data_IF_535355723263
#
_entry.id   IF_535355723263
#
_cell.length_a   1.000
_cell.length_b   1.000
_cell.length_c   1.000
_cell.angle_alpha   90.00
_cell.angle_beta   90.00
_cell.angle_gamma   90.00
#
_symmetry.space_group_name_H-M   'P 1'
#
loop_
_entity.id
_entity.type
_entity.pdbx_description
1 polymer ?
#
# COMPACT_ATOMS: atom_id res chain seq x y z
N UNK A 1 20.84 4.73 -29.42
CA UNK A 1 20.44 5.44 -28.72
C UNK A 1 20.06 5.48 -27.19
N UNK A 2 20.73 5.24 -26.34
CA UNK A 2 20.61 4.67 -25.38
C UNK A 2 19.99 5.62 -24.12
N UNK A 3 18.84 5.42 -24.59
CA UNK A 3 18.10 6.10 -23.33
C UNK A 3 17.79 5.82 -22.23
N UNK A 4 18.64 5.67 -20.81
CA UNK A 4 18.42 5.19 -19.65
C UNK A 4 17.63 6.78 -19.50
N UNK A 5 16.77 6.06 -18.81
CA UNK A 5 15.93 7.54 -17.56
C UNK A 5 16.58 7.32 -16.52
N UNK A 6 17.33 8.30 -15.85
CA UNK A 6 18.11 8.90 -14.83
C UNK A 6 16.97 9.32 -13.96
N UNK A 7 16.05 8.72 -13.76
CA UNK A 7 14.91 9.52 -13.37
C UNK A 7 15.23 8.99 -11.28
N UNK A 8 15.69 9.65 -10.84
CA UNK A 8 15.65 10.12 -9.63
C UNK A 8 14.60 10.09 -8.68
N UNK A 9 13.64 10.61 -9.32
CA UNK A 9 12.15 10.52 -8.96
C UNK A 9 11.41 9.71 -8.75
N UNK A 10 11.77 8.54 -9.68
CA UNK A 10 11.19 7.22 -9.32
C UNK A 10 11.44 6.61 -8.12
N UNK A 11 12.51 6.59 -7.53
CA UNK A 11 13.52 6.44 -6.37
C UNK A 11 12.92 7.27 -5.66
N UNK A 12 12.36 8.31 -5.49
CA UNK A 12 12.64 9.42 -4.46
C UNK A 12 10.87 8.89 -4.11
N UNK A 13 9.95 9.13 -5.09
CA UNK A 13 8.12 8.62 -5.32
C UNK A 13 8.15 7.21 -4.53
N UNK A 14 9.39 6.30 -4.64
CA UNK A 14 9.49 4.67 -4.29
C UNK A 14 9.37 4.94 -2.84
N UNK A 15 10.42 5.80 -2.42
CA UNK A 15 10.38 5.85 -0.78
C UNK A 15 9.49 6.11 -0.41
N UNK A 16 9.43 7.50 -0.86
CA UNK A 16 8.24 7.91 0.15
C UNK A 16 6.62 7.47 0.08
N UNK A 17 6.62 6.78 -0.78
CA UNK A 17 5.17 5.70 -0.96
C UNK A 17 5.60 4.92 0.19
N UNK A 18 6.88 4.17 -0.11
CA UNK A 18 7.27 2.96 0.95
C UNK A 18 7.38 3.74 2.37
N UNK A 19 7.75 4.83 3.02
CA UNK A 19 7.66 5.05 4.34
C UNK A 19 6.21 5.34 4.20
N UNK A 20 5.38 6.29 3.43
CA UNK A 20 4.07 6.50 3.89
C UNK A 20 3.12 4.93 3.95
N UNK A 21 3.82 4.16 3.00
CA UNK A 21 2.75 2.92 3.33
C UNK A 21 2.91 2.05 4.96
N UNK A 22 4.24 2.26 5.08
CA UNK A 22 4.72 1.29 6.39
C UNK A 22 4.01 2.38 7.68
N UNK A 23 3.48 3.46 7.26
CA UNK A 23 3.29 4.55 8.23
C UNK A 23 1.74 4.20 8.58
N UNK A 24 1.09 4.02 7.72
CA UNK A 24 -0.60 4.00 7.14
C UNK A 24 -0.34 2.62 8.14
N UNK A 25 0.32 1.82 7.75
CA UNK A 25 -0.06 0.47 8.15
C UNK A 25 0.27 0.29 10.06
N UNK A 26 1.52 0.70 10.07
CA UNK A 26 1.43 1.47 11.81
C UNK A 26 0.33 1.80 12.79
N UNK A 27 -0.08 2.84 12.04
CA UNK A 27 -0.79 3.74 12.55
C UNK A 27 -2.62 3.21 12.64
N UNK A 28 -3.03 2.53 11.58
CA UNK A 28 -4.40 2.74 10.79
C UNK A 28 -4.30 1.11 11.30
N UNK A 29 -3.50 -0.25 11.12
CA UNK A 29 -3.84 -0.89 11.51
C UNK A 29 -3.09 -1.95 13.04
N UNK A 30 -1.86 -1.75 13.29
CA UNK A 30 -0.70 -2.14 14.74
C UNK A 30 -1.90 -1.22 15.41
N UNK A 31 -1.49 -0.11 15.82
CA UNK A 31 -2.16 0.86 16.51
C UNK A 31 -3.32 0.45 17.10
N UNK A 32 -4.20 0.20 16.17
CA UNK A 32 -5.71 0.06 16.61
C UNK A 32 -6.01 -1.30 17.31
N UNK A 33 -5.01 -2.22 16.36
CA UNK A 33 -5.34 -3.63 17.13
C UNK A 33 -4.82 -3.47 18.65
N UNK A 34 -3.95 -2.96 18.84
CA UNK A 34 -3.20 -2.96 20.17
C UNK A 34 -3.99 -1.92 21.52
N UNK A 35 -4.96 -1.18 20.69
CA UNK A 35 -5.89 -0.51 21.40
C UNK A 35 -7.10 -1.39 21.63
N UNK A 36 -7.52 -2.36 20.45
CA UNK A 36 -8.16 -3.15 20.48
C UNK A 36 -8.32 -3.64 21.88
N UNK A 37 -7.15 -4.28 22.01
CA UNK A 37 -6.42 -5.84 22.49
C UNK A 37 -6.39 -5.15 23.80
N UNK A 38 -6.28 -4.07 24.33
CA UNK A 38 -6.07 -3.11 25.37
C UNK A 38 -7.81 -2.94 26.16
N UNK A 39 -8.86 -2.87 25.72
CA UNK A 39 -9.97 -2.58 25.52
C UNK A 39 -10.33 -1.17 25.74
N UNK A 40 -9.42 -0.25 25.24
CA UNK A 40 -9.72 1.10 25.01
C UNK A 40 -11.15 1.41 25.05
N UNK A 41 -11.68 1.96 25.96
CA UNK A 41 -13.47 2.42 25.78
C UNK A 41 -13.94 3.71 24.39
N UNK A 42 -12.66 3.98 23.84
CA UNK A 42 -12.69 5.45 22.65
C UNK A 42 -11.83 5.17 21.79
N UNK A 43 -12.47 3.89 21.02
CA UNK A 43 -11.43 3.79 19.55
C UNK A 43 -12.19 4.21 18.16
N UNK A 44 -11.63 5.47 17.62
CA UNK A 44 -11.56 6.42 16.72
C UNK A 44 -10.89 5.81 15.74
N UNK A 45 -11.58 4.65 14.52
CA UNK A 45 -10.64 3.86 13.34
C UNK A 45 -11.14 4.68 12.07
N UNK A 46 -10.11 4.56 11.25
CA UNK A 46 -10.70 4.58 9.57
C UNK A 46 -10.33 3.76 9.26
N UNK A 47 -11.53 2.80 8.26
CA UNK A 47 -11.53 1.67 7.63
C UNK A 47 -10.66 2.03 6.38
N UNK A 48 -10.74 2.94 6.11
CA UNK A 48 -10.35 3.70 4.58
C UNK A 48 -8.17 3.85 4.76
N UNK A 49 -7.93 3.53 5.97
CA UNK A 49 -6.67 3.92 6.16
C UNK A 49 -5.90 2.34 5.90
N UNK A 50 -6.89 1.53 6.51
CA UNK A 50 -6.27 -0.08 6.54
C UNK A 50 -6.13 -0.52 4.81
N UNK A 51 -6.79 -0.05 4.21
CA UNK A 51 -6.51 -0.37 2.32
C UNK A 51 -5.27 0.01 2.09
N UNK A 52 -5.35 1.64 2.26
CA UNK A 52 -4.18 2.80 1.65
C UNK A 52 -2.55 2.41 2.27
N UNK A 53 -2.28 1.65 3.12
CA UNK A 53 -1.06 1.33 3.47
C UNK A 53 -0.71 0.05 2.79
N UNK A 54 -1.14 -0.68 2.45
CA UNK A 54 -0.77 -2.10 1.81
C UNK A 54 -0.26 -2.07 0.49
N UNK A 55 -1.57 -1.11 -0.02
CA UNK A 55 -1.84 -0.52 -2.07
C UNK A 55 0.00 0.10 -1.37
N UNK A 56 0.27 1.52 -0.92
CA UNK A 56 0.88 2.49 -1.06
C UNK A 56 2.39 1.44 -1.10
N UNK A 57 2.77 -0.16 -0.18
CA UNK A 57 4.09 -0.45 -0.14
C UNK A 57 4.39 -1.22 -1.43
N UNK A 58 2.84 -2.03 -1.86
CA UNK A 58 3.82 -2.38 -3.11
C UNK A 58 3.83 -1.86 -4.43
N UNK A 59 3.33 -0.32 -4.38
CA UNK A 59 3.01 0.76 -5.20
C UNK A 59 4.71 1.05 -5.69
N UNK A 60 4.88 1.30 -3.89
CA UNK A 60 6.26 2.12 -3.21
C UNK A 60 7.80 1.33 -3.94
N UNK A 61 7.50 -0.09 -3.99
CA UNK A 61 8.41 -1.53 -4.37
C UNK A 61 8.42 -1.32 -5.89
N UNK A 62 7.44 -1.57 -6.57
CA UNK A 62 6.94 -1.60 -8.00
C UNK A 62 7.72 0.05 -8.85
N UNK A 63 8.04 0.76 -8.00
CA UNK A 63 8.46 2.31 -8.24
C UNK A 63 10.17 2.32 -8.25
N UNK A 64 10.76 1.44 -6.95
CA UNK A 64 11.92 1.34 -6.32
C UNK A 64 12.88 0.26 -7.05
N UNK A 65 12.06 -0.63 -7.58
CA UNK A 65 12.34 -2.36 -7.94
C UNK A 65 12.55 -2.08 -9.70
N UNK A 66 11.17 -2.33 -10.48
CA UNK A 66 11.28 -1.95 -11.77
C UNK A 66 11.46 -0.68 -12.31
N UNK A 67 11.21 0.53 -11.66
CA UNK A 67 11.30 2.03 -12.21
C UNK A 67 11.43 2.54 -13.49
N UNK A 68 9.64 2.33 -13.38
CA UNK A 68 8.93 2.58 -14.72
C UNK A 68 9.73 3.93 -15.36
N UNK A 69 9.34 4.06 -16.79
CA UNK A 69 10.19 5.25 -17.53
C UNK A 69 9.21 6.69 -17.21
N UNK A 70 7.82 5.67 -17.38
CA UNK A 70 6.48 6.89 -17.06
C UNK A 70 5.68 6.40 -15.92
N UNK A 71 4.79 7.48 -15.16
CA UNK A 71 3.90 7.03 -14.16
C UNK A 71 1.93 7.01 -15.23
N UNK A 72 2.33 7.61 -16.28
CA UNK A 72 0.93 7.31 -17.12
C UNK A 72 1.41 6.65 -17.94
N UNK A 73 -0.03 4.97 -17.95
CA UNK A 73 0.02 4.03 -18.76
C UNK A 73 -0.26 4.14 -20.53
N UNK A 74 -1.02 5.98 -21.00
CA UNK A 74 -1.04 5.81 -22.40
C UNK A 74 0.54 6.42 -22.99
N UNK A 75 1.37 6.32 -21.89
CA UNK A 75 3.05 6.46 -21.96
C UNK A 75 4.00 5.31 -22.33
N UNK A 76 3.74 4.29 -21.98
CA UNK A 76 4.28 3.18 -21.74
C UNK A 76 4.27 1.96 -22.92
N UNK A 77 5.08 1.38 -23.70
CA UNK A 77 5.45 0.36 -23.98
C UNK A 77 4.26 -1.11 -23.92
N UNK A 78 3.61 -1.23 -24.52
CA UNK A 78 2.52 -2.44 -24.26
C UNK A 78 2.88 -3.61 -22.95
N UNK A 79 4.22 -4.04 -23.42
CA UNK A 79 4.73 -4.94 -22.36
C UNK A 79 4.88 -4.06 -20.93
N UNK A 80 5.29 -3.03 -20.30
CA UNK A 80 5.64 -2.22 -19.67
C UNK A 80 3.73 -2.12 -18.70
N UNK A 81 2.84 -1.54 -19.61
CA UNK A 81 1.52 -1.09 -19.31
C UNK A 81 0.97 -2.34 -18.58
N UNK A 82 1.21 -3.80 -19.13
CA UNK A 82 0.67 -5.03 -18.51
C UNK A 82 1.17 -5.24 -16.95
N UNK A 83 2.30 -4.90 -16.76
CA UNK A 83 3.54 -5.32 -15.61
C UNK A 83 2.79 -4.02 -14.66
N UNK A 84 2.50 -2.98 -15.10
CA UNK A 84 1.69 -1.66 -14.37
C UNK A 84 0.32 -2.41 -13.93
N UNK A 85 -0.40 -2.62 -14.83
CA UNK A 85 -1.55 -3.03 -14.16
C UNK A 85 -1.31 -4.33 -13.45
N UNK A 86 -0.62 -5.15 -13.89
CA UNK A 86 -0.23 -5.82 -12.81
C UNK A 86 -0.17 -5.98 -11.57
N UNK A 87 0.94 -4.88 -11.20
CA UNK A 87 1.07 -4.06 -9.87
C UNK A 87 0.29 -3.45 -8.96
N UNK A 88 -0.24 -3.23 -10.22
CA UNK A 88 -1.51 -2.41 -9.56
C UNK A 88 -3.02 -2.94 -8.94
N UNK A 89 -2.93 -4.40 -9.96
CA UNK A 89 -3.72 -5.47 -9.36
C UNK A 89 -3.70 -6.23 -8.29
N UNK A 90 -2.28 -6.50 -8.05
CA UNK A 90 -1.34 -6.86 -6.79
C UNK A 90 -1.64 -6.07 -5.58
N UNK A 91 -1.56 -5.32 -5.92
CA UNK A 91 -1.49 -4.04 -4.25
C UNK A 91 -2.95 -3.73 -4.07
N UNK A 92 -4.09 -3.81 -5.16
CA UNK A 92 -5.29 -4.20 -4.85
C UNK A 92 -6.00 -4.99 -4.22
N UNK A 93 -5.15 -6.20 -4.72
CA UNK A 93 -5.77 -7.85 -3.81
C UNK A 93 -5.13 -7.74 -2.27
N UNK A 94 -3.83 -7.25 -1.68
CA UNK A 94 -3.03 -6.94 -0.91
C UNK A 94 -3.67 -5.89 -0.06
N UNK A 95 -4.59 -5.15 -0.40
CA UNK A 95 -5.33 -4.13 0.43
C UNK A 95 -6.65 -4.99 1.18
N UNK A 96 -7.57 -5.91 0.20
CA UNK A 96 -8.38 -6.27 0.29
C UNK A 96 -7.83 -6.96 1.12
N UNK A 97 -7.12 -8.19 1.54
CA UNK A 97 -6.40 -9.13 1.89
C UNK A 97 -6.45 -8.35 3.31
N UNK A 98 -5.35 -7.71 3.42
CA UNK A 98 -4.92 -7.20 4.86
C UNK A 98 -6.23 -6.30 5.45
N UNK A 99 -7.38 -5.72 5.18
CA UNK A 99 -8.19 -5.14 5.62
C UNK A 99 -9.69 -6.58 6.17
N UNK A 100 -9.65 -7.90 5.20
CA UNK A 100 -10.23 -8.47 5.53
C UNK A 100 -9.28 -9.81 6.67
N UNK A 101 -8.12 -9.43 6.81
CA UNK A 101 -7.46 -10.07 8.37
C UNK A 101 -7.62 -9.25 8.87
N UNK A 102 -7.39 -7.82 8.81
CA UNK A 102 -8.00 -6.76 10.43
C UNK A 102 -8.99 -7.10 10.78
N UNK A 103 -10.08 -7.34 9.70
CA UNK A 103 -11.89 -7.57 10.28
C UNK A 103 -11.76 -8.48 11.26
N UNK A 104 -11.06 -10.03 10.61
CA UNK A 104 -11.03 -10.67 11.35
C UNK A 104 -10.17 -10.98 12.93
N UNK A 105 -9.27 -10.32 12.62
CA UNK A 105 -8.47 -10.08 14.26
C UNK A 105 -9.35 -8.88 15.14
N UNK A 106 -9.79 -7.92 14.43
CA UNK A 106 -10.69 -7.11 15.45
C UNK A 106 -11.91 -8.24 15.82
N UNK A 107 -12.45 -9.11 15.31
CA UNK A 107 -13.44 -10.08 15.61
C UNK A 107 -13.25 -10.74 16.56
N UNK A 108 -12.03 -11.67 16.84
CA UNK A 108 -11.18 -12.54 17.84
C UNK A 108 -10.91 -11.67 19.02
N UNK A 109 -10.91 -10.11 18.90
CA UNK A 109 -10.93 -9.29 20.09
C UNK A 109 -12.29 -9.13 20.53
N UNK A 110 -13.27 -9.51 19.89
CA UNK A 110 -14.62 -9.11 20.44
C UNK A 110 -15.38 -7.92 20.20
N UNK A 111 -14.75 -7.37 18.80
CA UNK A 111 -15.13 -6.42 18.22
C UNK A 111 -15.71 -6.51 16.55
N UNK A 112 -17.29 -6.19 16.65
CA UNK A 112 -17.95 -6.10 15.63
C UNK A 112 -17.76 -4.86 14.88
N UNK A 113 -16.62 -5.34 13.44
CA UNK A 113 -16.59 -4.41 12.17
C UNK A 113 -17.16 -4.48 10.89
#
# INVERSE_FOLDING_TARGET
MNNQPTSNKSILYGVISLVAGIGFIYFFIWRILEAMAKKQDNLTYSLKGVGIGPFLVVFGLYLLILRPPSLKPDQMLPRQRVVYWVMVSLSLVLSVLTFLWFKNQATQLGYNL
#
